data_IF_409866030254
#
_entry.id   IF_409866030254
#
_cell.length_a   1.000
_cell.length_b   1.000
_cell.length_c   1.000
_cell.angle_alpha   90.00
_cell.angle_beta   90.00
_cell.angle_gamma   90.00
#
_symmetry.space_group_name_H-M   'P 1'
#
loop_
_entity.id
_entity.type
_entity.pdbx_description
1 polymer ?
#
# COMPACT_ATOMS: atom_id res chain seq x y z
N UNK A 1 26.86 42.36 9.97
CA UNK A 1 27.57 41.87 8.79
C UNK A 1 25.71 41.07 8.33
N UNK A 2 25.55 40.84 7.18
CA UNK A 2 24.61 39.73 7.06
C UNK A 2 24.83 38.43 7.08
N UNK A 3 23.72 37.60 7.04
CA UNK A 3 24.14 36.45 8.33
C UNK A 3 23.53 35.25 6.81
N UNK A 4 24.78 33.98 7.62
CA UNK A 4 25.22 33.12 7.08
C UNK A 4 23.75 31.84 7.57
N UNK A 5 22.72 31.93 6.92
CA UNK A 5 21.88 31.15 7.11
C UNK A 5 22.23 29.94 6.61
N UNK A 6 22.07 28.27 8.12
CA UNK A 6 22.71 27.30 8.07
C UNK A 6 21.95 26.30 6.55
N UNK A 7 22.89 26.50 5.74
CA UNK A 7 22.40 26.09 4.43
C UNK A 7 21.58 24.24 4.86
N UNK A 8 19.96 24.27 5.35
CA UNK A 8 19.54 22.81 5.63
C UNK A 8 19.80 21.94 4.04
N UNK A 9 21.03 21.24 3.89
CA UNK A 9 21.38 20.14 2.84
C UNK A 9 20.50 18.64 3.41
N UNK A 10 19.30 19.00 2.93
CA UNK A 10 18.74 17.46 2.55
C UNK A 10 19.02 17.16 1.96
N UNK A 11 19.02 15.76 1.73
CA UNK A 11 19.95 14.20 1.66
C UNK A 11 19.09 13.72 0.38
N UNK A 12 19.97 14.27 -0.79
CA UNK A 12 18.63 13.30 -1.99
C UNK A 12 19.23 11.93 -2.31
N UNK A 13 18.10 10.87 -2.02
CA UNK A 13 18.41 9.66 -2.33
C UNK A 13 17.56 9.14 -3.35
N UNK A 14 18.37 8.31 -4.64
CA UNK A 14 17.79 8.18 -5.82
C UNK A 14 18.17 6.61 -6.23
N UNK A 15 17.43 5.73 -6.41
CA UNK A 15 17.63 4.46 -6.56
C UNK A 15 17.03 4.18 -7.33
N UNK A 16 17.63 3.18 -8.61
CA UNK A 16 16.86 3.05 -9.76
C UNK A 16 17.13 1.23 -9.89
N UNK A 17 16.24 0.74 -10.95
CA UNK A 17 16.39 -0.91 -11.23
C UNK A 17 15.35 -1.10 -11.78
N UNK A 18 15.07 -2.06 -12.34
CA UNK A 18 14.30 -2.50 -13.65
C UNK A 18 12.83 -2.66 -13.45
N UNK A 19 12.75 -2.14 -12.30
CA UNK A 19 11.24 -2.76 -11.61
C UNK A 19 10.75 -1.33 -10.63
N UNK A 20 11.43 -0.69 -10.45
CA UNK A 20 11.62 0.14 -9.12
C UNK A 20 12.08 1.21 -9.44
N UNK A 21 11.85 2.79 -8.91
CA UNK A 21 12.64 4.01 -8.62
C UNK A 21 11.90 4.76 -7.42
N UNK A 22 12.98 5.46 -7.06
CA UNK A 22 12.58 6.36 -5.94
C UNK A 22 13.63 7.60 -5.67
N UNK A 23 12.85 7.94 -5.58
CA UNK A 23 13.41 10.04 -5.03
C UNK A 23 13.22 10.55 -3.99
N UNK A 24 14.33 10.59 -2.74
CA UNK A 24 14.04 10.78 -1.46
C UNK A 24 15.10 11.73 -1.39
N UNK A 25 13.68 13.12 -0.10
CA UNK A 25 14.98 14.01 0.44
C UNK A 25 14.47 13.99 2.05
N UNK A 26 15.77 13.75 2.64
CA UNK A 26 15.92 13.71 3.70
C UNK A 26 16.37 14.70 4.60
N UNK A 27 15.91 14.97 5.52
CA UNK A 27 16.28 15.96 6.68
C UNK A 27 16.52 15.13 7.93
N UNK A 28 18.04 14.82 7.79
CA UNK A 28 18.90 14.81 8.71
C UNK A 28 18.76 14.63 10.34
N UNK A 29 18.16 16.13 10.35
CA UNK A 29 17.62 16.47 12.32
C UNK A 29 16.56 15.83 12.64
N UNK A 30 15.58 15.89 11.62
CA UNK A 30 14.17 15.72 12.19
C UNK A 30 13.82 14.30 11.42
N UNK A 31 14.75 13.50 10.97
CA UNK A 31 14.22 12.45 9.76
C UNK A 31 13.00 12.14 9.22
N UNK A 32 12.53 13.51 9.00
CA UNK A 32 11.47 13.67 8.16
C UNK A 32 11.81 13.40 6.87
N UNK A 33 11.11 13.01 5.75
CA UNK A 33 10.99 12.74 4.75
C UNK A 33 10.38 13.84 3.68
N UNK A 34 10.60 14.92 3.43
CA UNK A 34 10.02 16.51 2.65
C UNK A 34 9.61 16.02 1.56
N UNK A 35 10.02 15.49 0.63
CA UNK A 35 9.66 15.09 -0.47
C UNK A 35 9.92 14.30 -1.33
N UNK A 36 9.36 13.31 -2.11
CA UNK A 36 9.84 12.23 -2.82
C UNK A 36 8.81 11.58 -3.44
N UNK A 37 9.18 10.45 -4.23
CA UNK A 37 8.36 9.64 -5.32
C UNK A 37 8.87 7.99 -5.49
N UNK A 38 8.18 6.89 -4.70
CA UNK A 38 8.53 5.85 -5.06
C UNK A 38 7.59 5.29 -5.55
N UNK A 39 7.87 4.31 -6.60
CA UNK A 39 7.39 3.67 -7.61
C UNK A 39 8.06 2.52 -7.67
N UNK A 40 7.32 1.16 -7.68
CA UNK A 40 7.44 -0.51 -7.60
C UNK A 40 6.31 -1.07 -8.64
N UNK A 41 6.80 -1.74 -9.40
CA UNK A 41 5.86 -2.57 -10.65
C UNK A 41 6.63 -3.52 -11.11
N UNK A 42 5.19 -4.35 -11.42
CA UNK A 42 5.82 -5.61 -11.86
C UNK A 42 4.89 -5.96 -13.35
N UNK A 43 4.38 -6.86 -14.17
CA UNK A 43 3.67 -7.14 -15.03
C UNK A 43 2.21 -7.25 -13.81
N UNK A 44 1.94 -7.60 -12.63
CA UNK A 44 0.44 -7.93 -12.47
C UNK A 44 0.06 -6.77 -10.95
N UNK A 45 1.42 -5.90 -10.92
CA UNK A 45 1.11 -5.45 -9.04
C UNK A 45 2.02 -4.12 -9.63
N UNK A 46 1.33 -2.82 -9.10
CA UNK A 46 1.78 -1.95 -9.12
C UNK A 46 1.69 -0.89 -7.58
N UNK A 47 2.91 -0.24 -7.10
CA UNK A 47 2.65 0.44 -5.86
C UNK A 47 3.34 1.52 -6.47
N UNK A 48 2.87 3.01 -5.90
CA UNK A 48 3.10 4.07 -6.00
C UNK A 48 3.04 5.15 -5.16
N UNK A 49 4.26 5.72 -4.03
CA UNK A 49 3.66 6.56 -3.05
C UNK A 49 4.32 7.69 -3.69
N UNK A 50 3.83 8.77 -3.38
CA UNK A 50 4.26 10.81 -3.41
C UNK A 50 4.51 11.14 -1.76
N UNK A 51 5.63 11.48 -1.40
CA UNK A 51 5.97 12.24 -0.31
C UNK A 51 5.94 13.87 -0.56
N UNK A 52 5.25 14.71 -0.22
CA UNK A 52 5.46 16.55 0.43
C UNK A 52 4.81 16.99 1.37
N UNK A 53 5.82 17.67 1.89
CA UNK A 53 5.56 18.00 3.13
C UNK A 53 5.23 17.01 4.34
N UNK A 54 6.15 15.89 4.37
CA UNK A 54 5.94 14.97 5.10
C UNK A 54 4.86 13.94 4.93
N UNK A 55 4.42 14.75 4.37
CA UNK A 55 2.81 13.79 3.73
C UNK A 55 2.94 13.02 2.56
N UNK A 56 2.25 11.84 2.97
CA UNK A 56 2.39 10.48 2.24
C UNK A 56 1.26 10.52 1.39
N UNK A 57 1.10 10.24 -0.07
CA UNK A 57 -0.63 9.79 -1.03
C UNK A 57 0.22 8.24 -1.08
N UNK A 58 -0.54 6.98 -1.20
CA UNK A 58 -0.22 5.71 -2.09
C UNK A 58 -1.33 5.49 -3.07
N UNK A 59 -0.69 4.46 -4.11
CA UNK A 59 -1.77 4.21 -4.90
C UNK A 59 -1.01 2.36 -5.51
N UNK A 60 -1.87 1.32 -5.07
CA UNK A 60 -1.64 0.40 -5.51
C UNK A 60 -2.97 -0.41 -6.17
N UNK A 61 -1.98 -1.17 -7.22
CA UNK A 61 -3.02 -1.57 -8.10
C UNK A 61 -2.52 -3.22 -8.05
N UNK A 62 -3.39 -4.39 -7.86
CA UNK A 62 -3.28 -5.46 -8.99
C UNK A 62 -4.18 -5.90 -9.56
N UNK A 63 -3.56 -7.04 -10.84
CA UNK A 63 -4.44 -7.27 -11.82
C UNK A 63 -4.31 -9.00 -11.45
N UNK A 64 -4.92 -9.64 -11.98
CA UNK A 64 -5.06 -10.89 -12.27
C UNK A 64 -5.90 -11.75 -13.43
N UNK A 65 -6.14 -12.80 -13.98
CA UNK A 65 -7.02 -12.92 -15.04
C UNK A 65 -8.42 -12.81 -14.79
N UNK A 66 -8.74 -13.30 -13.70
CA UNK A 66 -10.46 -12.59 -13.27
C UNK A 66 -10.16 -11.86 -12.48
N UNK A 67 -9.40 -11.23 -11.91
CA UNK A 67 -9.95 -9.91 -10.02
C UNK A 67 -9.01 -8.94 -10.48
N UNK A 68 -9.14 -7.77 -9.94
CA UNK A 68 -8.32 -6.86 -10.04
C UNK A 68 -8.30 -6.20 -8.64
N UNK A 69 -7.34 -5.46 -7.56
CA UNK A 69 -7.68 -4.56 -6.59
C UNK A 69 -7.19 -3.07 -6.82
N UNK A 70 -7.56 -1.80 -6.93
CA UNK A 70 -7.13 -0.50 -6.87
C UNK A 70 -7.31 0.21 -5.56
N UNK A 71 -5.87 0.22 -5.04
CA UNK A 71 -6.57 1.00 -3.83
C UNK A 71 -5.72 2.47 -3.73
N UNK A 72 -6.15 3.43 -3.33
CA UNK A 72 -5.38 4.85 -2.63
C UNK A 72 -5.63 5.37 -1.83
N UNK A 73 -4.70 5.93 -0.97
CA UNK A 73 -4.23 6.24 0.20
C UNK A 73 -4.02 7.89 0.04
N UNK A 74 -5.09 8.50 1.05
CA UNK A 74 -4.86 10.28 0.59
C UNK A 74 -3.86 10.88 2.01
N UNK A 75 -3.17 11.89 2.12
CA UNK A 75 -2.31 12.53 2.54
C UNK A 75 -3.11 13.10 4.32
N UNK A 76 -4.55 12.63 4.22
CA UNK A 76 -5.67 13.00 5.44
C UNK A 76 -5.94 11.54 5.75
N UNK A 77 -5.33 10.72 5.82
CA UNK A 77 -5.05 9.14 5.99
C UNK A 77 -6.54 8.86 5.94
N UNK A 78 -7.32 9.20 4.83
CA UNK A 78 -8.38 8.50 4.29
C UNK A 78 -8.21 7.59 2.91
N UNK A 79 -8.13 6.29 2.71
CA UNK A 79 -8.59 5.23 1.70
C UNK A 79 -9.46 4.85 0.98
N UNK A 80 -9.19 4.91 -0.27
CA UNK A 80 -10.40 4.11 -0.99
C UNK A 80 -9.80 2.89 -1.77
N UNK A 81 -10.61 2.14 -1.98
CA UNK A 81 -10.66 1.34 -3.57
C UNK A 81 -11.32 0.88 -3.70
N UNK A 82 -11.25 -0.68 -4.52
CA UNK A 82 -12.21 -1.51 -5.45
C UNK A 82 -11.81 -2.36 -5.90
N UNK A 83 -12.61 -3.66 -5.47
CA UNK A 83 -12.23 -4.71 -5.75
C UNK A 83 -13.16 -5.20 -7.01
N UNK A 84 -12.62 -6.40 -8.10
CA UNK A 84 -12.93 -6.36 -8.99
C UNK A 84 -13.29 -8.23 -9.14
N UNK A 85 -13.90 -9.29 -8.89
CA UNK A 85 -14.33 -10.70 -9.63
C UNK A 85 -14.82 -10.63 -10.67
N UNK A 86 -14.66 -10.71 -11.60
CA UNK A 86 -15.02 -10.63 -12.90
C UNK A 86 -15.97 -12.52 -13.09
N UNK A 87 -14.99 -13.44 -12.58
CA UNK A 87 -15.92 -15.16 -12.33
C UNK A 87 -17.09 -14.81 -11.60
N UNK A 88 -18.20 -15.96 -11.37
CA UNK A 88 -19.06 -16.39 -10.81
C UNK A 88 -19.94 -14.75 -10.12
N UNK A 89 -20.94 -14.29 -10.36
CA UNK A 89 -21.34 -13.47 -9.67
C UNK A 89 -20.83 -11.89 -9.84
N UNK A 90 -20.25 -11.64 -10.71
CA UNK A 90 -19.24 -10.71 -11.59
C UNK A 90 -19.33 -9.77 -10.37
N UNK A 91 -18.76 -9.53 -9.21
CA UNK A 91 -18.83 -8.57 -8.07
C UNK A 91 -17.98 -7.55 -8.05
N UNK A 92 -18.38 -6.51 -7.81
CA UNK A 92 -17.38 -5.11 -7.18
C UNK A 92 -17.66 -4.70 -6.10
N UNK A 93 -16.39 -4.13 -5.19
CA UNK A 93 -16.76 -3.95 -4.05
C UNK A 93 -16.00 -2.92 -4.00
N UNK A 94 -16.42 -1.52 -3.31
CA UNK A 94 -15.83 -0.55 -3.10
C UNK A 94 -15.37 -0.24 -1.53
N UNK A 95 -14.24 -0.46 -1.34
CA UNK A 95 -13.69 0.36 0.13
C UNK A 95 -13.91 1.89 0.24
N UNK A 96 -14.67 2.17 1.30
CA UNK A 96 -14.22 3.56 1.70
C UNK A 96 -14.23 4.49 2.88
N UNK A 97 -13.23 5.02 3.23
CA UNK A 97 -12.72 5.18 4.80
C UNK A 97 -13.39 4.63 5.82
N UNK A 98 -12.60 2.86 5.62
CA UNK A 98 -12.65 1.76 6.93
C UNK A 98 -13.96 0.93 6.15
N UNK A 99 -15.07 1.39 5.69
CA UNK A 99 -15.81 0.67 5.23
C UNK A 99 -16.07 -0.53 3.96
N UNK A 100 -16.99 -1.02 3.57
CA UNK A 100 -16.92 -1.82 2.43
C UNK A 100 -18.43 -2.17 2.10
N UNK A 101 -18.44 -1.97 0.75
CA UNK A 101 -19.92 -2.09 0.05
C UNK A 101 -20.16 -2.95 -1.30
N UNK A 102 -20.70 -3.45 -1.44
CA UNK A 102 -21.18 -4.41 -2.55
C UNK A 102 -21.92 -2.93 -3.82
N UNK A 103 -21.09 -2.94 -4.86
CA UNK A 103 -21.45 -1.63 -5.53
C UNK A 103 -22.16 -2.60 -6.85
N UNK A 104 -21.74 -3.68 -7.26
CA UNK A 104 -22.58 -4.69 -8.71
C UNK A 104 -22.04 -6.14 -8.03
N UNK A 105 -22.83 -6.71 -8.71
CA UNK A 105 -23.25 -7.86 -8.82
C UNK A 105 -23.96 -8.47 -7.56
N UNK A 106 -23.82 -9.95 -7.58
CA UNK A 106 -24.56 -10.71 -6.39
C UNK A 106 -23.90 -11.79 -6.03
N UNK A 107 -24.09 -11.43 -4.34
CA UNK A 107 -23.32 -12.53 -3.50
C UNK A 107 -24.45 -13.38 -3.31
N UNK A 108 -24.08 -14.79 -3.43
CA UNK A 108 -25.50 -15.89 -2.93
C UNK A 108 -25.82 -15.79 -1.58
N UNK A 109 -26.78 -16.48 -1.44
CA UNK A 109 -27.19 -16.67 0.51
C UNK A 109 -25.92 -17.32 0.92
N UNK A 110 -25.35 -18.00 0.15
CA UNK A 110 -24.11 -19.30 0.48
C UNK A 110 -23.02 -18.39 0.48
N UNK A 111 -22.54 -17.34 0.43
CA UNK A 111 -21.69 -16.77 0.18
C UNK A 111 -21.50 -16.91 -0.65
N UNK A 112 -20.37 -16.41 -1.49
CA UNK A 112 -19.30 -16.04 -2.70
C UNK A 112 -17.91 -17.03 -2.07
N UNK A 113 -18.02 -17.82 -3.00
CA UNK A 113 -16.32 -19.20 -2.57
C UNK A 113 -15.80 -18.75 -3.89
N UNK A 114 -14.86 -18.75 -4.37
CA UNK A 114 -13.89 -18.52 -5.60
C UNK A 114 -12.53 -18.88 -4.95
N UNK A 115 -11.93 -20.19 -5.44
CA UNK A 115 -10.46 -20.58 -5.65
C UNK A 115 -9.79 -20.41 -6.50
N UNK A 116 -8.94 -20.31 -6.58
CA UNK A 116 -7.91 -20.15 -7.58
C UNK A 116 -6.32 -20.76 -7.08
N UNK A 117 -5.54 -20.99 -7.95
CA UNK A 117 -4.05 -21.44 -7.43
C UNK A 117 -3.32 -20.47 -6.78
N UNK A 118 -3.49 -19.30 -6.72
CA UNK A 118 -3.22 -18.20 -6.09
C UNK A 118 -3.65 -17.11 -5.48
N UNK A 119 -5.35 -16.90 -5.68
CA UNK A 119 -6.14 -16.40 -5.00
C UNK A 119 -7.49 -17.28 -4.08
N UNK A 120 -7.82 -16.26 -3.32
CA UNK A 120 -9.00 -17.04 -2.78
C UNK A 120 -10.06 -15.82 -2.45
N UNK A 121 -11.40 -15.58 -2.93
CA UNK A 121 -12.41 -14.91 -2.47
C UNK A 121 -13.17 -15.72 -1.55
N UNK A 122 -13.73 -15.29 -0.37
CA UNK A 122 -15.14 -15.44 0.36
C UNK A 122 -15.58 -14.35 0.87
N UNK A 123 -16.94 -14.22 0.69
CA UNK A 123 -18.07 -13.08 1.12
C UNK A 123 -19.03 -13.35 1.02
N UNK A 124 -19.57 -12.62 2.38
CA UNK A 124 -20.50 -12.69 2.36
C UNK A 124 -21.85 -11.78 2.55
N UNK A 125 -23.02 -11.91 2.83
CA UNK A 125 -23.68 -10.41 3.17
C UNK A 125 -24.81 -10.78 4.20
N UNK A 126 -24.59 -9.74 5.31
CA UNK A 126 -25.75 -10.21 6.19
C UNK A 126 -26.94 -10.25 5.74
N UNK A 127 -28.03 -9.82 7.23
CA UNK A 127 -29.36 -9.34 6.81
C UNK A 127 -29.44 -7.64 6.48
N UNK A 128 -28.52 -7.03 7.17
CA UNK A 128 -28.10 -5.57 7.41
C UNK A 128 -27.49 -5.49 5.79
N UNK A 129 -27.03 -6.04 4.93
CA UNK A 129 -25.89 -5.56 3.87
C UNK A 129 -24.30 -5.41 4.15
N UNK A 130 -24.49 -6.35 5.15
CA UNK A 130 -22.94 -5.97 5.74
C UNK A 130 -22.10 -6.74 5.44
N UNK A 131 -20.95 -6.60 5.06
CA UNK A 131 -20.34 -7.19 4.14
C UNK A 131 -19.04 -8.44 5.54
N UNK A 132 -18.44 -9.63 5.54
CA UNK A 132 -18.23 -10.23 5.92
C UNK A 132 -17.22 -11.30 5.18
N UNK A 133 -15.92 -11.44 5.47
CA UNK A 133 -14.79 -12.55 5.00
C UNK A 133 -13.22 -11.72 4.29
N UNK A 134 -13.09 -12.86 3.26
CA UNK A 134 -11.86 -12.50 3.17
C UNK A 134 -11.52 -12.55 1.63
N UNK A 135 -10.55 -11.44 1.39
CA UNK A 135 -10.22 -11.31 0.00
C UNK A 135 -8.25 -11.15 -0.16
N UNK A 136 -8.00 -12.81 -0.83
CA UNK A 136 -6.64 -12.91 -0.39
C UNK A 136 -5.67 -12.85 -1.94
N UNK A 137 -4.93 -12.51 -2.40
CA UNK A 137 -4.05 -13.08 -3.46
C UNK A 137 -2.91 -13.63 -2.89
N UNK A 138 -2.19 -14.74 -3.50
CA UNK A 138 -0.73 -14.93 -2.51
C UNK A 138 0.17 -14.29 -3.41
N UNK A 139 1.42 -14.26 -2.88
CA UNK A 139 2.64 -14.07 -3.78
C UNK A 139 2.96 -14.92 -5.13
N UNK A 140 2.29 -14.10 -6.36
CA UNK A 140 3.31 -14.92 -7.48
C UNK A 140 4.04 -13.81 -8.13
N UNK A 141 5.24 -13.88 -7.65
CA UNK A 141 6.64 -13.38 -8.23
C UNK A 141 6.76 -12.10 -6.89
N UNK A 142 5.81 -11.23 -7.32
CA UNK A 142 6.09 -9.95 -6.56
C UNK A 142 5.22 -9.41 -5.77
N UNK A 143 4.04 -10.14 -5.70
CA UNK A 143 2.60 -8.87 -5.03
C UNK A 143 1.74 -9.41 -4.81
N UNK A 144 1.43 -9.50 -3.10
CA UNK A 144 0.45 -10.41 -2.29
C UNK A 144 -0.32 -9.39 -2.14
N UNK A 145 -1.92 -9.78 -1.92
CA UNK A 145 -2.86 -8.72 -0.84
C UNK A 145 -3.39 -9.73 0.28
N UNK A 146 -3.88 -8.79 1.11
CA UNK A 146 -4.69 -9.91 1.75
C UNK A 146 -6.09 -8.89 2.66
N UNK A 147 -7.34 -8.92 1.80
CA UNK A 147 -8.30 -7.59 2.35
C UNK A 147 -9.11 -9.12 3.65
N UNK A 148 -9.96 -8.22 4.62
CA UNK A 148 -10.35 -8.81 5.70
C UNK A 148 -11.36 -7.94 5.80
N UNK A 149 -12.78 -8.75 5.66
CA UNK A 149 -13.98 -7.62 5.61
C UNK A 149 -14.73 -8.38 7.37
N UNK A 150 -15.10 -7.22 7.76
CA UNK A 150 -15.69 -7.66 9.23
C UNK A 150 -16.89 -6.81 9.76
N UNK A 151 -17.87 -6.98 9.51
CA UNK A 151 -19.15 -6.54 9.44
C UNK A 151 -19.83 -5.20 8.65
N UNK A 152 -18.91 -5.12 7.57
CA UNK A 152 -18.44 -4.11 6.47
C UNK A 152 -17.85 -3.14 6.63
N UNK A 153 -16.49 -3.37 8.22
CA UNK A 153 -15.18 -2.61 8.20
C UNK A 153 -14.53 -3.40 7.20
N UNK A 154 -13.34 -2.64 6.80
CA UNK A 154 -12.19 -3.48 6.18
C UNK A 154 -10.86 -3.04 6.41
N UNK A 155 -10.04 -4.01 6.62
CA UNK A 155 -8.46 -4.37 7.27
C UNK A 155 -7.66 -5.07 6.32
N UNK A 156 -6.64 -4.88 6.66
CA UNK A 156 -5.82 -5.68 5.16
C UNK A 156 -4.86 -5.10 4.89
N UNK A 157 -3.68 -5.62 4.00
CA UNK A 157 -1.89 -5.35 3.49
C UNK A 157 -2.40 -5.94 1.95
N UNK A 158 -1.69 -5.15 1.32
CA UNK A 158 -0.73 -5.12 0.12
C UNK A 158 1.09 -4.98 0.10
N UNK A 159 1.61 -6.39 -0.44
CA UNK A 159 3.00 -6.41 -0.65
C UNK A 159 3.07 -6.38 -2.03
N UNK A 160 4.26 -5.72 -2.49
CA UNK A 160 4.73 -5.83 -3.40
C UNK A 160 6.52 -6.09 -2.80
N UNK A 161 6.93 -6.93 -3.48
CA UNK A 161 8.38 -7.29 -3.34
C UNK A 161 9.02 -8.16 -4.48
N UNK A 162 10.54 -7.46 -4.99
CA UNK A 162 11.39 -7.90 -5.33
C UNK A 162 12.82 -8.45 -4.75
N UNK A 163 13.92 -8.68 -4.90
CA UNK A 163 14.94 -9.26 -4.49
C UNK A 163 15.72 -8.22 -3.80
N UNK A 164 15.58 -6.56 -4.04
CA UNK A 164 16.31 -5.69 -3.38
C UNK A 164 15.08 -4.66 -2.79
N UNK A 165 13.84 -4.76 -2.69
CA UNK A 165 13.27 -3.85 -2.87
C UNK A 165 11.73 -4.77 -1.97
N UNK A 166 10.73 -3.62 -0.91
CA UNK A 166 9.82 -4.79 -0.33
C UNK A 166 9.07 -2.60 -0.57
N UNK A 167 7.42 -3.09 -0.55
CA UNK A 167 6.50 -2.32 -0.51
C UNK A 167 5.32 -2.60 0.49
N UNK A 168 4.87 -2.57 1.05
CA UNK A 168 3.76 -2.75 1.69
C UNK A 168 3.26 -1.32 1.78
N UNK A 169 1.58 -1.69 1.92
CA UNK A 169 0.30 -0.72 2.05
C UNK A 169 -0.54 -1.30 3.28
N UNK A 170 -0.62 -1.27 4.82
CA UNK A 170 -1.95 -1.54 5.38
C UNK A 170 -2.69 -0.85 5.45
N UNK A 171 -3.81 -1.46 5.68
CA UNK A 171 -5.34 -0.39 6.24
C UNK A 171 -5.83 -1.35 6.91
N UNK A 172 -6.22 -0.44 8.08
CA UNK A 172 -7.03 -0.40 9.27
C UNK A 172 -8.62 -0.06 9.38
N UNK A 173 -9.63 0.27 10.09
CA UNK A 173 -10.60 0.73 10.02
C UNK A 173 -10.52 2.71 10.29
N UNK A 174 -9.26 2.19 11.26
CA UNK A 174 -8.41 3.93 11.76
C UNK A 174 -8.09 4.43 10.75
N UNK A 175 -7.41 4.09 9.55
CA UNK A 175 -6.53 4.73 8.79
C UNK A 175 -5.57 3.47 7.59
N UNK A 176 -4.40 4.26 7.98
CA UNK A 176 -3.39 3.28 7.10
C UNK A 176 -2.13 3.69 7.30
N UNK A 177 -1.64 2.72 6.79
CA UNK A 177 0.31 2.74 6.79
C UNK A 177 0.68 2.04 5.73
N UNK A 178 2.50 2.95 5.80
CA UNK A 178 3.34 2.25 4.43
C UNK A 178 4.42 1.77 5.10
N UNK A 179 4.66 0.75 4.55
CA UNK A 179 6.34 0.95 5.00
C UNK A 179 6.92 0.19 3.73
N UNK A 180 8.61 1.24 3.14
CA UNK A 180 8.95 0.83 1.74
C UNK A 180 10.62 0.74 2.03
N UNK A 181 11.06 -0.32 1.59
CA UNK A 181 12.25 -0.57 2.04
C UNK A 181 13.44 -1.36 0.45
N UNK A 182 14.47 -0.20 0.31
CA UNK A 182 15.15 -0.81 -0.88
C UNK A 182 16.63 -0.77 -0.09
N UNK A 183 17.42 -1.54 -1.07
CA UNK A 183 18.87 -2.15 -0.98
C UNK A 183 19.45 -3.17 0.03
N UNK A 184 20.50 -3.15 0.07
CA UNK A 184 21.16 -4.12 1.28
C UNK A 184 22.36 -3.73 1.76
N UNK A 185 22.80 -4.01 3.00
CA UNK A 185 23.67 -3.62 3.36
C UNK A 185 23.73 -2.16 4.30
N UNK A 186 24.69 -1.53 4.13
CA UNK A 186 25.27 -0.57 4.23
C UNK A 186 24.11 0.97 3.25
N UNK A 187 23.90 0.47 2.41
CA UNK A 187 23.05 1.19 0.79
C UNK A 187 21.59 0.87 1.66
N UNK A 188 20.98 0.37 2.26
CA UNK A 188 19.65 0.19 2.67
C UNK A 188 19.06 1.26 3.09
N UNK A 189 17.57 1.69 2.49
CA UNK A 189 16.88 3.06 2.30
C UNK A 189 15.75 1.92 3.41
N UNK A 190 14.71 2.99 4.54
CA UNK A 190 13.38 2.33 4.72
C UNK A 190 12.90 3.43 5.16
N UNK A 191 11.82 3.94 4.61
CA UNK A 191 10.24 4.92 5.05
C UNK A 191 9.22 3.99 5.42
N UNK A 192 9.14 4.71 6.74
CA UNK A 192 8.07 3.94 7.42
C UNK A 192 6.75 5.07 7.20
N UNK A 193 5.78 5.01 7.23
CA UNK A 193 4.50 5.90 7.39
C UNK A 193 3.35 5.41 8.38
N UNK A 194 2.84 5.94 9.75
CA UNK A 194 1.86 5.59 10.52
C UNK A 194 0.59 6.22 10.74
N UNK A 195 -0.32 5.52 10.32
CA UNK A 195 -2.19 5.94 10.52
C UNK A 195 -2.21 6.67 9.63
N UNK A 196 -1.45 6.95 8.97
CA UNK A 196 -1.89 8.12 6.99
C UNK A 196 -2.17 9.47 7.74
N UNK A 197 -2.05 10.07 8.58
CA UNK A 197 -1.70 11.56 9.01
C UNK A 197 -0.23 11.67 9.70
N UNK A 198 0.39 10.65 9.78
CA UNK A 198 1.61 11.44 10.93
C UNK A 198 2.83 11.27 9.67
N UNK A 199 3.62 11.83 9.78
CA UNK A 199 4.87 12.25 8.67
C UNK A 199 6.04 10.92 8.57
N UNK A 200 6.18 10.96 7.12
CA UNK A 200 6.97 9.97 6.49
C UNK A 200 8.61 9.93 7.66
N UNK A 201 8.92 9.04 8.04
CA UNK A 201 10.54 8.96 8.52
C UNK A 201 11.40 7.98 7.52
N UNK A 202 12.44 8.75 7.11
CA UNK A 202 13.53 8.22 6.37
C UNK A 202 14.26 7.49 7.61
N UNK A 203 15.17 6.06 7.10
CA UNK A 203 15.60 5.72 7.69
C UNK A 203 17.08 5.20 6.41
N UNK A 204 18.19 5.96 6.33
CA UNK A 204 19.43 5.41 5.56
C UNK A 204 20.61 4.38 5.98
N UNK A 205 20.98 3.46 6.03
CA UNK A 205 21.88 2.47 6.06
C UNK A 205 23.00 3.36 6.44
N UNK A 206 23.73 3.51 7.63
CA UNK A 206 25.13 4.21 7.47
C UNK A 206 26.12 2.55 8.17
N UNK A 207 26.85 2.53 8.20
CA UNK A 207 28.19 1.27 9.12
C UNK A 207 27.39 1.61 10.25
N UNK A 208 27.25 0.23 10.78
CA UNK A 208 27.06 -0.30 11.77
C UNK A 208 27.82 -0.01 12.70
N UNK A 209 28.30 1.37 13.62
CA UNK A 209 29.47 1.74 14.21
C UNK A 209 29.30 0.27 15.67
N UNK A 210 30.31 -0.50 15.30
CA UNK A 210 30.63 -1.95 16.51
C UNK A 210 31.22 -0.67 17.87
#
# INVERSE_FOLDING_TARGET
>A
MPGSRVNNRHLPYEYHGDHHFATLSHDPRSNKLNVGRVVNFSAHAAASFDIRDGKVRGTVLHTGDSHSLLLSADRNGRFRGTFVEMRRGKVEILFRGGAAALIKGNIPQRGLRITGDHHRVFIQVDSGGRLSGVIESRRVKNGAFHIRLEEGRVSGSFVHAGDKHETELSLSPTGWSASVQFGAGSAKFAMKVENGRSEAKGFVGGPARL
#
